data_IF_297524975841
#
_entry.id   IF_297524975841
#
_cell.length_a   1.000
_cell.length_b   1.000
_cell.length_c   1.000
_cell.angle_alpha   90.00
_cell.angle_beta   90.00
_cell.angle_gamma   90.00
#
_symmetry.space_group_name_H-M   'P 1'
#
loop_
_entity.id
_entity.type
_entity.pdbx_description
1 polymer ?
#
# COMPACT_ATOMS: atom_id res chain seq x y z
N UNK A 1 7.83 8.26 -27.66
CA UNK A 1 6.39 8.50 -27.60
C UNK A 1 5.43 8.37 -25.98
N UNK A 2 5.96 9.92 -25.29
CA UNK A 2 4.89 10.19 -24.02
C UNK A 2 3.78 9.28 -24.20
N UNK A 3 3.63 8.42 -22.58
CA UNK A 3 2.38 7.64 -22.27
C UNK A 3 1.36 9.08 -22.07
N UNK A 4 0.31 9.06 -22.96
CA UNK A 4 -0.72 9.78 -22.63
C UNK A 4 -1.07 9.65 -21.31
N UNK A 5 -1.68 11.12 -20.49
CA UNK A 5 -1.89 11.15 -19.60
C UNK A 5 -3.36 10.61 -19.75
N UNK A 6 -3.36 9.65 -18.71
CA UNK A 6 -4.53 8.89 -18.49
C UNK A 6 -6.07 9.78 -18.45
N UNK A 7 -7.40 9.52 -19.21
CA UNK A 7 -8.50 9.78 -19.09
C UNK A 7 -8.81 11.01 -17.85
N UNK A 8 -8.66 10.64 -16.85
CA UNK A 8 -8.99 11.31 -15.54
C UNK A 8 -8.25 12.18 -15.27
N UNK A 9 -7.05 12.40 -15.83
CA UNK A 9 -6.02 13.82 -15.40
C UNK A 9 -6.50 15.25 -16.00
N UNK A 10 -7.71 15.18 -16.80
CA UNK A 10 -8.47 16.16 -17.01
C UNK A 10 -9.14 16.71 -16.07
N UNK A 11 -9.23 15.95 -15.37
CA UNK A 11 -10.74 16.46 -14.08
C UNK A 11 -9.44 16.82 -12.84
N UNK A 12 -8.35 16.96 -12.91
CA UNK A 12 -6.82 16.85 -11.77
C UNK A 12 -5.26 17.45 -12.14
N UNK A 13 -5.21 18.59 -11.72
CA UNK A 13 -3.81 19.08 -11.41
C UNK A 13 -2.98 18.29 -11.06
N UNK A 14 -2.02 18.02 -11.90
CA UNK A 14 -0.63 17.36 -11.52
C UNK A 14 0.49 18.03 -10.71
N UNK A 15 0.62 17.33 -9.69
CA UNK A 15 1.49 17.77 -8.74
C UNK A 15 2.99 17.40 -8.25
N UNK A 16 3.76 17.48 -7.41
CA UNK A 16 4.58 16.66 -7.01
C UNK A 16 4.73 15.39 -6.89
N UNK A 17 6.01 14.44 -7.27
CA UNK A 17 5.86 13.42 -7.62
C UNK A 17 5.98 12.56 -6.05
N UNK A 18 4.92 11.48 -6.28
CA UNK A 18 4.95 10.69 -5.08
C UNK A 18 5.56 9.77 -5.36
N UNK A 19 6.68 8.78 -5.66
CA UNK A 19 7.35 8.24 -6.15
C UNK A 19 7.74 8.38 -7.15
N UNK A 20 8.62 7.41 -7.53
CA UNK A 20 9.74 7.10 -8.80
C UNK A 20 8.52 6.77 -10.23
N UNK A 21 7.36 6.14 -9.86
CA UNK A 21 6.57 6.11 -11.00
C UNK A 21 4.59 7.01 -11.20
N UNK A 22 4.73 7.44 -10.02
CA UNK A 22 3.44 8.09 -9.72
C UNK A 22 3.59 9.93 -9.06
N UNK A 23 2.87 10.05 -9.54
CA UNK A 23 2.15 11.86 -8.93
C UNK A 23 1.38 12.06 -8.03
N UNK A 24 1.67 13.41 -7.17
CA UNK A 24 0.18 13.69 -6.34
C UNK A 24 -0.60 14.05 -7.76
N UNK A 25 -2.63 13.99 -6.73
CA UNK A 25 -3.27 14.39 -8.14
C UNK A 25 -4.23 15.70 -6.91
N UNK A 26 -4.45 16.70 -7.77
CA UNK A 26 -5.60 17.41 -6.85
C UNK A 26 -6.29 17.54 -7.71
N UNK A 27 -7.75 17.89 -6.92
CA UNK A 27 -9.10 17.68 -7.48
C UNK A 27 -9.53 19.03 -8.19
N UNK A 28 -9.58 19.69 -9.40
CA UNK A 28 -9.64 20.99 -9.73
C UNK A 28 -11.04 21.71 -8.92
N UNK A 29 -12.07 20.68 -9.15
CA UNK A 29 -13.41 21.39 -8.12
C UNK A 29 -13.26 21.91 -6.79
N UNK A 30 -12.07 20.76 -6.04
CA UNK A 30 -12.27 21.37 -4.83
C UNK A 30 -10.45 22.58 -4.98
N UNK A 31 -10.06 22.64 -5.68
CA UNK A 31 -8.71 23.91 -6.36
C UNK A 31 -10.06 25.23 -6.67
N UNK A 32 -10.72 25.06 -7.28
CA UNK A 32 -11.75 25.81 -7.42
C UNK A 32 -12.97 26.50 -6.42
N UNK A 33 -13.26 26.17 -5.48
CA UNK A 33 -13.57 26.01 -4.09
C UNK A 33 -12.59 26.63 -3.04
N UNK A 34 -11.20 26.29 -3.34
CA UNK A 34 -10.43 27.35 -2.48
C UNK A 34 -10.18 28.15 -2.68
N UNK A 35 -9.84 28.31 -4.20
CA UNK A 35 -9.78 29.98 -4.62
C UNK A 35 -11.07 31.11 -4.71
N UNK A 36 -12.16 30.18 -4.47
CA UNK A 36 -12.94 31.14 -4.04
C UNK A 36 -14.20 31.66 -5.69
N UNK A 37 -12.91 30.58 -6.89
CA UNK A 37 -13.93 31.02 -8.34
C UNK A 37 -14.75 29.65 -8.84
N UNK A 38 -15.77 29.64 -8.11
CA UNK A 38 -16.80 28.39 -8.41
C UNK A 38 -17.03 28.56 -10.30
N UNK A 39 -17.27 29.89 -10.40
CA UNK A 39 -17.69 30.00 -11.93
C UNK A 39 -16.79 29.17 -12.80
N UNK A 40 -15.33 28.96 -12.98
CA UNK A 40 -14.41 28.90 -13.15
C UNK A 40 -14.80 27.07 -14.17
N UNK A 41 -14.59 26.57 -15.33
CA UNK A 41 -14.71 25.37 -15.86
C UNK A 41 -13.12 24.34 -15.79
N UNK A 42 -13.38 23.19 -15.22
CA UNK A 42 -12.27 22.45 -15.14
C UNK A 42 -11.06 23.25 -16.65
N UNK A 43 -11.11 23.11 -17.78
CA UNK A 43 -10.19 23.64 -18.56
C UNK A 43 -9.49 24.80 -17.71
N UNK A 44 -9.72 25.83 -17.79
CA UNK A 44 -9.62 27.49 -17.02
C UNK A 44 -9.13 26.92 -15.82
N UNK A 45 -9.44 26.25 -15.02
CA UNK A 45 -8.99 25.86 -13.72
C UNK A 45 -7.19 25.73 -13.99
N UNK A 46 -6.73 24.70 -14.98
CA UNK A 46 -5.95 23.82 -15.47
C UNK A 46 -4.91 25.04 -15.83
N UNK A 47 -5.60 25.79 -16.67
CA UNK A 47 -4.74 27.15 -17.05
C UNK A 47 -4.52 28.31 -16.16
N UNK A 48 -5.11 27.93 -15.11
CA UNK A 48 -5.11 29.55 -13.98
C UNK A 48 -3.36 29.17 -13.51
N UNK A 49 -2.81 30.41 -13.46
CA UNK A 49 -1.13 30.34 -13.29
C UNK A 49 -0.89 29.77 -12.30
N UNK A 50 -0.62 28.56 -12.16
CA UNK A 50 0.08 27.77 -11.00
C UNK A 50 0.94 27.64 -10.28
N UNK A 51 1.72 29.12 -11.16
CA UNK A 51 2.78 29.45 -10.01
C UNK A 51 2.46 30.58 -8.47
N UNK A 52 1.20 30.81 -8.98
CA UNK A 52 0.45 31.83 -8.17
C UNK A 52 0.28 31.21 -6.65
N UNK A 53 0.86 32.05 -5.86
CA UNK A 53 0.67 31.91 -3.81
C UNK A 53 -0.64 31.03 -4.15
N UNK A 54 -1.76 31.95 -4.49
CA UNK A 54 -2.88 31.54 -3.86
C UNK A 54 -3.49 30.01 -4.80
N UNK A 55 -2.57 29.64 -5.85
CA UNK A 55 -3.40 28.43 -6.33
C UNK A 55 -2.69 27.31 -5.75
N UNK A 56 -1.32 27.68 -5.55
CA UNK A 56 -0.23 26.63 -4.44
C UNK A 56 -1.13 26.21 -2.86
N UNK A 57 -1.54 27.69 -2.55
CA UNK A 57 -2.36 27.52 -0.97
C UNK A 57 -4.07 26.62 -0.95
N UNK A 58 -4.46 26.99 -2.43
CA UNK A 58 -5.95 25.87 -2.85
C UNK A 58 -5.40 24.97 -3.20
N UNK A 59 -4.21 24.01 -3.51
CA UNK A 59 -3.79 23.11 -3.71
C UNK A 59 -3.75 22.05 -2.95
N UNK A 60 -2.94 23.00 -1.80
CA UNK A 60 -2.37 22.09 -0.03
C UNK A 60 -3.88 22.22 0.33
N UNK A 61 -5.03 23.20 0.54
CA UNK A 61 -6.08 23.44 1.60
C UNK A 61 -7.40 22.01 0.96
N UNK A 62 -7.32 21.89 -0.56
CA UNK A 62 -7.47 20.34 -1.00
C UNK A 62 -7.61 19.59 -1.11
N UNK A 63 -6.06 19.12 -0.23
CA UNK A 63 -5.42 17.94 -0.22
C UNK A 63 -5.21 17.54 -1.43
N UNK A 64 -3.85 16.35 -1.50
CA UNK A 64 -3.72 15.62 -2.49
C UNK A 64 -4.19 14.00 -2.40
N UNK A 65 -4.52 13.14 -4.12
CA UNK A 65 -4.84 12.01 -3.66
C UNK A 65 -3.49 11.62 -4.33
N UNK A 66 -3.54 10.03 -4.34
CA UNK A 66 -2.34 9.45 -5.27
C UNK A 66 -3.01 9.80 -7.05
N UNK A 67 -2.05 10.13 -7.80
CA UNK A 67 -1.96 10.18 -9.61
C UNK A 67 -2.84 8.79 -9.88
N UNK A 68 -2.98 7.82 -9.18
CA UNK A 68 -3.84 6.51 -9.90
C UNK A 68 -5.11 6.29 -10.16
N UNK A 69 -5.23 6.21 -11.78
CA UNK A 69 -7.00 6.18 -12.36
C UNK A 69 -7.43 5.85 -10.80
N UNK A 70 -7.35 4.54 -10.23
CA UNK A 70 -8.81 4.02 -9.26
C UNK A 70 -8.57 4.96 -8.13
N UNK A 71 -7.91 5.38 -7.38
CA UNK A 71 -7.43 6.85 -6.30
C UNK A 71 -8.49 8.03 -7.23
N UNK A 72 -8.15 8.37 -7.77
CA UNK A 72 -9.11 9.93 -8.34
C UNK A 72 -10.94 9.02 -8.77
N UNK A 73 -10.55 8.32 -9.27
CA UNK A 73 -12.36 7.79 -9.52
C UNK A 73 -12.60 7.73 -7.85
N UNK A 74 -11.96 7.03 -6.88
CA UNK A 74 -12.46 7.18 -5.54
C UNK A 74 -12.60 8.35 -4.69
N UNK A 75 -11.90 9.14 -5.38
CA UNK A 75 -12.15 10.81 -4.76
C UNK A 75 -13.27 11.52 -5.22
N UNK A 76 -13.29 11.13 -6.73
CA UNK A 76 -15.04 11.82 -7.44
C UNK A 76 -15.79 11.27 -6.29
N UNK A 77 -16.20 9.64 -6.82
CA UNK A 77 -17.24 9.12 -6.73
C UNK A 77 -17.55 8.64 -5.44
N UNK A 78 -16.66 8.55 -4.67
CA UNK A 78 -16.72 8.30 -2.75
C UNK A 78 -16.93 6.56 -2.86
N UNK A 79 -17.06 6.37 -1.15
CA UNK A 79 -17.48 5.53 -0.47
C UNK A 79 -18.55 6.43 0.23
N UNK A 80 -18.60 6.44 1.19
CA UNK A 80 -19.82 7.65 1.91
C UNK A 80 -19.74 9.20 2.05
N UNK A 81 -18.67 9.62 1.06
CA UNK A 81 -18.50 11.14 1.13
C UNK A 81 -17.86 11.89 -0.46
N UNK A 82 -18.35 11.35 -1.43
CA UNK A 82 -18.40 12.15 -2.64
C UNK A 82 -17.43 12.87 -2.73
N UNK A 83 -16.87 13.63 -3.54
CA UNK A 83 -16.38 14.93 -4.01
C UNK A 83 -17.62 15.94 -4.40
N UNK A 84 -17.75 16.85 -3.13
CA UNK A 84 -18.97 17.54 -3.55
C UNK A 84 -18.73 19.02 -4.19
N UNK A 85 -17.20 18.88 -4.89
CA UNK A 85 -16.96 20.25 -5.63
C UNK A 85 -16.76 19.96 -7.44
N UNK A 86 -16.48 18.23 -7.59
CA UNK A 86 -16.68 17.87 -8.48
C UNK A 86 -17.62 18.11 -9.72
N UNK A 87 -16.93 18.32 -11.25
CA UNK A 87 -17.85 18.87 -12.26
C UNK A 87 -18.86 17.56 -12.56
N UNK A 88 -19.98 17.75 -13.22
CA UNK A 88 -20.89 16.82 -13.61
C UNK A 88 -20.25 16.01 -15.09
N UNK A 89 -18.91 16.84 -15.74
CA UNK A 89 -18.42 15.92 -16.30
C UNK A 89 -17.59 14.87 -15.92
N UNK A 90 -16.93 15.39 -14.75
CA UNK A 90 -15.73 14.53 -13.83
C UNK A 90 -16.36 13.18 -13.00
N UNK A 91 -18.02 13.56 -12.98
CA UNK A 91 -18.51 12.75 -12.04
C UNK A 91 -19.07 11.39 -13.52
N UNK A 92 -19.61 11.74 -14.24
CA UNK A 92 -19.72 11.38 -15.51
C UNK A 92 -18.68 10.29 -16.08
N UNK A 93 -17.90 10.49 -16.35
CA UNK A 93 -16.33 9.86 -16.71
C UNK A 93 -15.86 8.94 -15.61
N UNK A 94 -15.88 9.61 -14.53
CA UNK A 94 -15.29 8.47 -13.26
C UNK A 94 -16.02 7.39 -13.32
N UNK A 95 -17.89 7.34 -13.49
CA UNK A 95 -18.64 6.57 -13.46
C UNK A 95 -18.53 5.33 -14.72
N UNK A 96 -18.09 5.78 -15.74
CA UNK A 96 -18.22 5.15 -17.19
C UNK A 96 -16.65 4.78 -16.71
N UNK A 97 -15.73 5.01 -16.50
CA UNK A 97 -14.33 4.49 -16.15
C UNK A 97 -14.52 3.38 -14.86
N UNK A 98 -15.39 3.14 -13.54
CA UNK A 98 -15.64 2.27 -12.49
C UNK A 98 -16.50 1.68 -13.61
N UNK A 99 -17.39 1.58 -14.05
CA UNK A 99 -18.15 0.73 -15.17
C UNK A 99 -17.47 0.09 -15.97
N UNK A 100 -16.17 0.34 -16.90
CA UNK A 100 -15.47 -0.38 -17.41
C UNK A 100 -14.28 -1.35 -16.62
N UNK A 101 -13.79 -0.90 -15.32
CA UNK A 101 -13.23 -1.20 -14.98
C UNK A 101 -13.67 -2.93 -14.18
N UNK A 102 -15.58 -2.78 -13.80
CA UNK A 102 -16.19 -3.73 -13.39
C UNK A 102 -16.23 -4.77 -14.03
N UNK A 103 -16.54 -4.51 -15.70
CA UNK A 103 -16.59 -5.72 -17.02
C UNK A 103 -16.20 -6.04 -17.46
N UNK A 104 -14.80 -4.85 -17.39
CA UNK A 104 -13.75 -6.49 -17.56
C UNK A 104 -12.76 -7.17 -16.50
N UNK A 105 -12.92 -7.15 -15.25
CA UNK A 105 -12.96 -8.15 -14.21
C UNK A 105 -14.00 -9.26 -13.95
N UNK A 106 -14.83 -8.82 -14.45
CA UNK A 106 -16.17 -9.83 -14.73
C UNK A 106 -16.05 -10.60 -16.25
N UNK A 107 -15.13 -10.21 -17.36
CA UNK A 107 -15.25 -11.24 -18.52
C UNK A 107 -13.96 -12.10 -18.22
N UNK A 108 -12.99 -11.65 -17.43
CA UNK A 108 -11.96 -12.60 -17.32
C UNK A 108 -12.01 -13.96 -16.06
N UNK A 109 -13.39 -14.33 -15.34
CA UNK A 109 -13.51 -15.46 -14.84
C UNK A 109 -14.69 -16.13 -15.47
N UNK A 110 -15.10 -15.93 -17.05
CA UNK A 110 -15.35 -16.96 -17.60
C UNK A 110 -14.56 -17.70 -18.85
N UNK A 111 -14.07 -19.03 -18.36
CA UNK A 111 -13.62 -20.12 -19.37
C UNK A 111 -12.30 -20.53 -18.91
N UNK A 112 -12.81 -22.02 -18.45
CA UNK A 112 -12.57 -22.96 -17.95
C UNK A 112 -13.06 -23.80 -18.22
N UNK A 113 -13.57 -24.24 -19.62
CA UNK A 113 -14.38 -25.50 -19.73
C UNK A 113 -13.51 -26.82 -20.08
N UNK A 114 -13.63 -27.81 -19.48
CA UNK A 114 -13.04 -29.17 -18.90
C UNK A 114 -12.59 -29.91 -20.08
N UNK A 115 -11.37 -30.32 -20.33
CA UNK A 115 -11.19 -31.34 -21.59
C UNK A 115 -10.05 -32.10 -20.69
N UNK A 116 -10.23 -33.80 -20.87
CA UNK A 116 -8.74 -34.71 -20.49
C UNK A 116 -8.08 -34.21 -21.65
N UNK A 117 -6.60 -35.15 -21.64
CA UNK A 117 -5.69 -35.43 -22.40
C UNK A 117 -4.29 -35.53 -21.59
N UNK A 118 -4.18 -36.51 -21.42
CA UNK A 118 -2.72 -37.86 -21.01
C UNK A 118 -1.69 -37.25 -22.66
N UNK A 119 -0.60 -36.84 -21.83
CA UNK A 119 0.49 -37.15 -23.23
C UNK A 119 1.69 -36.92 -22.40
N UNK A 120 2.46 -38.19 -22.29
CA UNK A 120 3.94 -38.37 -21.73
C UNK A 120 4.88 -37.56 -22.40
N UNK A 121 6.28 -36.86 -21.61
CA UNK A 121 7.28 -36.80 -22.39
C UNK A 121 8.24 -35.75 -22.91
N UNK A 122 9.60 -35.63 -23.01
CA UNK A 122 10.58 -34.51 -21.75
C UNK A 122 10.66 -33.22 -22.99
N UNK A 123 11.25 -32.71 -21.07
CA UNK A 123 12.93 -31.81 -21.70
C UNK A 123 12.49 -31.09 -22.18
N UNK A 124 12.36 -29.54 -21.91
CA UNK A 124 13.59 -28.37 -22.14
C UNK A 124 13.36 -27.03 -21.49
N UNK A 125 14.63 -26.74 -20.96
CA UNK A 125 14.99 -25.13 -20.26
C UNK A 125 13.81 -24.36 -20.31
N UNK A 126 12.86 -23.94 -19.74
CA UNK A 126 12.66 -22.09 -19.30
C UNK A 126 12.61 -21.82 -17.46
N UNK A 127 12.61 -20.57 -17.79
CA UNK A 127 13.46 -20.34 -16.32
C UNK A 127 11.65 -19.84 -15.22
N UNK A 128 11.93 -19.45 -14.18
CA UNK A 128 10.58 -19.67 -12.74
C UNK A 128 9.52 -18.69 -12.97
N UNK A 129 8.57 -19.08 -13.75
CA UNK A 129 7.46 -17.98 -14.01
C UNK A 129 6.82 -17.22 -12.10
N UNK A 130 6.72 -16.24 -12.08
CA UNK A 130 6.45 -15.56 -10.54
C UNK A 130 5.33 -16.20 -10.19
N UNK A 131 5.38 -16.85 -9.06
CA UNK A 131 4.62 -17.56 -7.95
C UNK A 131 2.87 -17.09 -7.78
N UNK A 132 2.15 -17.64 -8.46
CA UNK A 132 0.75 -17.31 -7.78
C UNK A 132 0.46 -16.95 -6.53
N UNK A 133 -0.05 -15.73 -6.52
CA UNK A 133 -0.37 -14.77 -5.38
C UNK A 133 -1.85 -15.45 -5.07
N UNK A 134 -2.03 -16.11 -3.68
CA UNK A 134 -2.91 -16.45 -3.33
C UNK A 134 -4.40 -15.83 -3.28
N UNK A 135 -5.17 -15.94 -3.36
CA UNK A 135 -6.77 -15.28 -3.08
C UNK A 135 -6.75 -15.27 -1.47
N UNK A 136 -6.50 -14.18 -1.25
CA UNK A 136 -7.48 -13.26 -0.04
C UNK A 136 -8.76 -13.66 -0.18
N UNK A 137 -9.50 -14.67 0.88
CA UNK A 137 -10.72 -15.23 0.91
C UNK A 137 -11.83 -13.79 1.38
N UNK A 138 -12.76 -13.63 0.71
CA UNK A 138 -13.47 -12.58 0.45
C UNK A 138 -14.80 -13.40 1.37
N UNK A 139 -14.85 -12.85 2.75
CA UNK A 139 -16.06 -13.51 3.51
C UNK A 139 -16.05 -12.40 4.63
N UNK A 140 -16.56 -11.19 4.53
CA UNK A 140 -17.64 -10.24 5.71
C UNK A 140 -19.31 -10.09 5.10
N UNK A 141 -19.35 -11.07 6.19
CA UNK A 141 -20.88 -11.33 6.09
C UNK A 141 -21.38 -9.66 6.82
N UNK A 142 -22.12 -9.02 6.66
CA UNK A 142 -22.51 -7.70 7.37
C UNK A 142 -23.93 -8.45 8.30
N UNK A 143 -23.73 -8.34 9.23
CA UNK A 143 -24.09 -8.41 10.32
C UNK A 143 -23.48 -7.27 11.27
N UNK A 144 -23.99 -5.81 10.89
CA UNK A 144 -23.43 -5.10 12.27
C UNK A 144 -24.80 -4.46 13.31
N UNK A 145 -24.19 -5.54 14.13
CA UNK A 145 -25.65 -5.18 15.86
C UNK A 145 -24.72 -4.55 16.50
N UNK A 146 -24.72 -3.10 17.34
CA UNK A 146 -24.13 -2.28 17.72
C UNK A 146 -23.03 -2.52 18.33
N UNK A 147 -22.07 -1.51 17.55
CA UNK A 147 -20.66 -1.20 17.98
C UNK A 147 -19.99 -0.63 19.07
N UNK A 148 -19.87 -1.72 19.81
CA UNK A 148 -18.66 -0.87 21.49
C UNK A 148 -17.64 -1.04 20.29
N UNK A 149 -17.40 0.09 20.86
CA UNK A 149 -16.22 0.75 19.97
C UNK A 149 -14.70 0.80 21.39
N UNK A 150 -14.27 -0.23 20.81
CA UNK A 150 -12.80 -0.83 21.38
C UNK A 150 -11.90 0.15 20.57
N UNK A 151 -10.91 0.66 21.69
CA UNK A 151 -9.87 1.17 21.04
C UNK A 151 -9.02 -0.13 20.07
N UNK A 152 -8.27 0.38 18.99
CA UNK A 152 -8.38 -0.73 18.12
C UNK A 152 -7.06 -1.51 17.79
N UNK A 153 -6.22 -1.59 19.50
CA UNK A 153 -4.82 -2.24 20.25
C UNK A 153 -6.31 -3.30 21.33
N UNK A 154 -7.06 -2.85 21.16
CA UNK A 154 -8.04 -3.60 22.38
C UNK A 154 -8.82 -4.57 21.94
N UNK A 155 -9.03 -5.24 21.27
CA UNK A 155 -10.48 -5.86 20.37
C UNK A 155 -9.89 -7.31 20.64
N UNK A 156 -10.69 -7.88 21.09
CA UNK A 156 -10.39 -9.65 21.90
C UNK A 156 -10.26 -10.56 20.75
N UNK A 157 -9.83 -11.81 20.73
CA UNK A 157 -9.87 -12.35 19.59
C UNK A 157 -10.92 -13.06 20.12
N UNK A 158 -11.21 -13.73 18.99
CA UNK A 158 -12.07 -15.12 19.44
C UNK A 158 -11.66 -16.21 19.01
N UNK A 159 -12.43 -17.27 20.08
CA UNK A 159 -11.07 -18.42 20.66
C UNK A 159 -10.88 -19.01 18.91
N UNK A 160 -11.48 -19.21 18.12
CA UNK A 160 -11.21 -19.73 17.24
C UNK A 160 -10.10 -19.12 16.26
N UNK A 161 -9.93 -17.43 16.36
CA UNK A 161 -8.80 -16.71 15.53
C UNK A 161 -7.73 -16.61 16.96
N UNK A 162 -7.94 -17.34 18.13
CA UNK A 162 -6.99 -17.54 19.05
C UNK A 162 -5.82 -18.76 18.49
N UNK A 163 -6.68 -20.00 18.37
CA UNK A 163 -6.35 -21.30 18.02
C UNK A 163 -5.34 -21.28 16.68
N UNK A 164 -5.92 -20.18 15.72
CA UNK A 164 -5.77 -20.06 14.20
C UNK A 164 -4.37 -19.55 14.76
N UNK A 165 -3.57 -18.40 15.56
CA UNK A 165 -2.79 -17.62 15.52
C UNK A 165 -1.70 -18.44 16.67
N UNK A 166 -2.19 -19.53 17.55
CA UNK A 166 -1.36 -20.36 17.88
C UNK A 166 -0.73 -21.49 16.89
N UNK A 167 -1.29 -21.98 16.67
CA UNK A 167 -1.81 -23.13 15.27
C UNK A 167 -0.08 -22.58 14.45
N UNK A 168 -0.20 -21.24 14.07
CA UNK A 168 0.47 -20.61 12.81
C UNK A 168 1.76 -20.28 14.16
N UNK A 169 1.53 -19.74 15.06
CA UNK A 169 3.00 -19.16 15.86
C UNK A 169 4.03 -20.43 16.20
N UNK A 170 3.13 -21.73 16.26
CA UNK A 170 3.79 -23.16 16.35
C UNK A 170 4.63 -23.29 15.30
N UNK A 171 3.94 -22.86 14.04
CA UNK A 171 4.47 -23.56 12.93
C UNK A 171 5.53 -22.83 12.80
N UNK A 172 5.79 -21.70 12.40
CA UNK A 172 6.60 -20.80 12.58
C UNK A 172 7.73 -20.82 13.42
N UNK A 173 7.56 -21.44 14.59
CA UNK A 173 8.44 -21.90 15.41
C UNK A 173 9.74 -22.37 15.14
N UNK A 174 9.04 -23.69 14.51
CA UNK A 174 9.25 -25.34 13.94
C UNK A 174 10.60 -24.75 12.75
N UNK A 175 9.15 -24.26 11.44
CA UNK A 175 10.09 -23.97 10.50
C UNK A 175 10.92 -23.57 10.54
N UNK A 176 10.86 -22.08 11.39
CA UNK A 176 12.28 -21.47 11.37
C UNK A 176 13.35 -21.89 12.41
N UNK A 177 12.81 -22.82 13.07
CA UNK A 177 14.05 -23.78 14.18
C UNK A 177 14.68 -22.49 15.23
N UNK A 178 13.44 -21.76 15.95
CA UNK A 178 13.49 -20.96 16.95
C UNK A 178 13.36 -21.52 18.30
N UNK A 179 14.53 -20.74 19.32
CA UNK A 179 14.65 -21.36 20.46
C UNK A 179 12.91 -20.68 21.10
N UNK A 180 12.29 -22.05 22.30
CA UNK A 180 11.09 -21.68 22.36
C UNK A 180 10.89 -20.11 23.11
N UNK A 181 11.86 -19.98 24.26
CA UNK A 181 12.00 -18.50 24.43
C UNK A 181 11.77 -17.32 23.77
N UNK A 182 11.72 -17.28 22.44
CA UNK A 182 12.06 -16.73 21.42
C UNK A 182 10.37 -15.19 21.75
N UNK A 183 9.36 -16.18 21.83
CA UNK A 183 8.00 -15.37 22.52
C UNK A 183 7.96 -14.59 23.53
N UNK A 184 8.92 -14.89 24.09
CA UNK A 184 8.86 -13.90 25.57
C UNK A 184 9.93 -12.96 25.47
N UNK A 185 10.16 -12.89 24.49
CA UNK A 185 11.73 -11.32 23.97
C UNK A 185 11.04 -10.64 23.58
N UNK A 186 11.25 -9.27 24.39
CA UNK A 186 10.44 -7.80 24.26
C UNK A 186 10.61 -7.57 23.31
N UNK A 187 11.90 -7.37 22.51
CA UNK A 187 12.00 -7.18 21.30
C UNK A 187 11.00 -7.60 20.24
N UNK A 188 11.11 -8.72 20.08
CA UNK A 188 9.71 -9.61 19.22
C UNK A 188 8.85 -9.25 19.86
N UNK A 189 7.81 -9.18 20.91
CA UNK A 189 6.52 -8.78 21.03
C UNK A 189 6.07 -7.49 20.76
N UNK A 190 7.33 -6.69 20.99
CA UNK A 190 7.54 -5.01 19.81
C UNK A 190 7.30 -4.99 18.82
N UNK A 191 8.09 -6.13 18.44
CA UNK A 191 7.88 -6.14 16.57
C UNK A 191 6.74 -6.81 15.93
N UNK A 192 5.95 -7.40 16.93
CA UNK A 192 4.63 -8.03 16.24
C UNK A 192 3.40 -7.12 16.57
N UNK A 193 3.74 -6.11 17.92
CA UNK A 193 3.25 -5.23 18.50
C UNK A 193 2.64 -3.96 16.98
N UNK A 194 4.27 -3.70 16.77
CA UNK A 194 4.60 -2.79 14.86
C UNK A 194 4.37 -3.36 13.87
N UNK A 195 3.65 -4.81 13.61
CA UNK A 195 3.18 -5.10 12.06
C UNK A 195 1.98 -4.71 12.08
N UNK A 196 1.50 -3.96 11.34
CA UNK A 196 0.17 -3.75 10.65
C UNK A 196 -0.34 -4.91 9.49
N UNK A 197 -1.50 -4.53 8.66
CA UNK A 197 -1.24 -4.92 7.38
C UNK A 197 -0.76 -4.95 5.79
N UNK A 198 0.89 -4.80 6.19
CA UNK A 198 1.61 -4.42 5.56
C UNK A 198 2.93 -4.83 5.88
N UNK A 199 2.89 -5.62 6.96
CA UNK A 199 4.09 -6.12 7.47
C UNK A 199 5.03 -6.93 6.59
N UNK A 200 4.36 -7.57 5.52
CA UNK A 200 5.43 -8.59 4.13
C UNK A 200 6.25 -7.03 3.48
N UNK A 201 5.82 -6.03 3.37
CA UNK A 201 6.81 -5.26 2.77
C UNK A 201 7.39 -4.48 3.47
N UNK A 202 7.48 -4.45 4.51
CA UNK A 202 8.99 -3.87 5.93
C UNK A 202 9.51 -4.91 6.13
N UNK A 203 9.19 -6.46 6.05
CA UNK A 203 10.31 -7.09 6.66
C UNK A 203 11.54 -7.46 5.76
N UNK A 204 12.72 -7.06 6.49
CA UNK A 204 13.87 -7.33 5.62
C UNK A 204 13.98 -8.16 4.80
N UNK A 205 14.94 -8.54 3.47
CA UNK A 205 15.14 -9.84 3.18
C UNK A 205 16.37 -10.25 4.15
N UNK A 206 17.05 -11.65 3.60
CA UNK A 206 18.30 -11.75 4.63
C UNK A 206 19.61 -11.28 4.29
N UNK A 207 19.74 -11.06 2.98
CA UNK A 207 20.52 -10.32 2.26
C UNK A 207 21.04 -8.88 2.72
N UNK A 208 19.70 -8.21 3.09
CA UNK A 208 19.55 -6.72 3.97
C UNK A 208 20.12 -6.97 5.33
N UNK A 209 19.49 -8.04 5.95
CA UNK A 209 19.28 -8.29 7.35
C UNK A 209 21.17 -8.33 7.73
N UNK A 210 21.51 -9.16 7.07
CA UNK A 210 23.21 -9.95 7.21
C UNK A 210 24.11 -8.57 7.39
N UNK A 211 23.79 -7.54 5.81
CA UNK A 211 24.57 -6.94 5.60
C UNK A 211 24.40 -5.38 6.58
N UNK A 212 23.60 -4.96 7.06
CA UNK A 212 23.15 -4.44 8.41
C UNK A 212 23.43 -4.37 9.76
N UNK A 213 23.68 -5.79 9.61
CA UNK A 213 24.75 -6.37 11.26
C UNK A 213 25.84 -6.26 10.98
N UNK A 214 26.88 -6.23 9.78
CA UNK A 214 27.82 -6.84 10.05
C UNK A 214 28.26 -5.20 9.25
N UNK A 215 27.63 -4.36 9.28
CA UNK A 215 27.88 -2.33 9.12
C UNK A 215 27.84 -1.82 11.13
N UNK A 216 26.87 -2.77 11.49
CA UNK A 216 26.30 -2.42 13.04
C UNK A 216 27.68 -2.97 13.74
N UNK A 217 27.95 -4.05 13.80
CA UNK A 217 29.52 -4.80 13.87
C UNK A 217 30.91 -3.75 13.46
N UNK A 218 31.51 -3.79 12.66
CA UNK A 218 31.98 -2.70 12.41
C UNK A 218 32.34 -1.31 13.30
N UNK A 219 30.80 -0.66 13.21
CA UNK A 219 30.85 0.77 13.92
C UNK A 219 30.96 0.44 14.98
N UNK A 220 30.41 -0.37 15.85
CA UNK A 220 31.08 -0.94 17.21
C UNK A 220 32.18 -1.23 17.46
N UNK A 221 32.77 -2.04 16.81
CA UNK A 221 34.41 -2.22 16.74
C UNK A 221 35.12 -0.95 16.32
N UNK A 222 34.74 -0.13 15.35
CA UNK A 222 35.85 0.91 15.18
C UNK A 222 35.29 1.93 16.45
N UNK A 223 34.23 2.38 17.14
CA UNK A 223 34.18 2.83 18.31
C UNK A 223 34.79 2.47 19.43
N UNK A 224 34.97 1.18 19.70
CA UNK A 224 35.87 0.05 21.08
C UNK A 224 37.13 0.35 20.54
N UNK A 225 37.49 0.26 19.09
CA UNK A 225 39.25 0.50 18.54
C UNK A 225 39.67 1.80 19.49
N UNK A 226 38.87 3.14 18.86
CA UNK A 226 39.09 4.13 20.07
C UNK A 226 39.16 4.43 21.26
N UNK A 227 38.13 3.82 21.82
CA UNK A 227 38.20 3.65 23.12
C UNK A 227 39.33 3.08 23.59
N UNK A 228 39.92 2.10 23.29
CA UNK A 228 40.90 1.02 24.14
C UNK A 228 42.51 1.83 23.59
N UNK A 229 42.00 2.84 22.42
CA UNK A 229 43.79 3.19 21.72
C UNK A 229 44.96 3.19 22.69
N UNK A 230 44.35 3.91 24.23
CA UNK A 230 45.51 3.79 24.70
C UNK A 230 45.06 3.47 26.31
N UNK A 231 44.45 1.89 26.46
CA UNK A 231 44.35 1.30 27.40
C UNK A 231 45.08 -0.11 27.02
N UNK A 232 46.18 -0.21 28.27
CA UNK A 232 46.79 -1.83 28.15
C UNK A 232 45.97 -2.89 28.26
N UNK A 233 45.36 -3.95 27.38
CA UNK A 233 44.26 -5.08 27.87
C UNK A 233 45.64 -6.34 28.15
N UNK A 234 45.22 -6.72 28.75
CA UNK A 234 46.06 -8.39 28.96
C UNK A 234 45.12 -9.33 29.11
N UNK A 235 44.64 -10.04 28.31
CA UNK A 235 43.61 -11.58 28.27
C UNK A 235 44.73 -12.16 29.50
N UNK A 236 44.01 -12.55 30.20
CA UNK A 236 44.17 -13.69 31.33
C UNK A 236 43.40 -14.86 31.05
#
# INVERSE_FOLDING_TARGET
MGKSKGEMWQYFWQGAKANSSQYRATCLGCIRHHLGKVDLNDAETVDFDSDEAAFKNACIAAGSVLGEKNAMIAHILGGEKPCRYASNTATVTAKALRKRIQDTRKKGKRERDGSSGDDEGPGDISEPAPSKRRRAVDRVEKHQTKRKVFKGISIPFSDEEEKTIHTQFTRATISANLPFQWVEDPEIIKLFSMFRSCAGNVIPSSKVLAGRLLQEEERVGEEQKETLKNENVTLT
#
